data_IF_819101732062
#
_entry.id   IF_819101732062
#
_cell.length_a   1.000
_cell.length_b   1.000
_cell.length_c   1.000
_cell.angle_alpha   90.00
_cell.angle_beta   90.00
_cell.angle_gamma   90.00
#
_symmetry.space_group_name_H-M   'P 1'
#
loop_
_entity.id
_entity.type
_entity.pdbx_description
1 polymer ?
#
# COMPACT_ATOMS: atom_id res chain seq x y z
N UNK A 1 -7.27 17.39 -6.23
CA UNK A 1 -9.15 16.73 -6.86
C UNK A 1 -10.06 16.05 -6.33
N UNK A 2 -11.35 16.74 -6.56
CA UNK A 2 -12.26 16.37 -5.95
C UNK A 2 -12.71 14.52 -5.19
N UNK A 3 -12.82 14.05 -4.47
CA UNK A 3 -12.72 12.86 -4.15
C UNK A 3 -12.06 11.34 -4.16
N UNK A 4 -10.55 12.16 -4.17
CA UNK A 4 -9.47 11.51 -3.86
C UNK A 4 -9.40 11.38 -2.23
N UNK A 5 -9.75 11.89 -1.59
CA UNK A 5 -9.67 11.63 -0.05
C UNK A 5 -10.24 10.38 0.15
N UNK A 6 -11.12 9.32 -0.72
CA UNK A 6 -11.24 8.40 -0.53
C UNK A 6 -10.30 6.96 -1.07
N UNK A 7 -9.01 7.61 -1.33
CA UNK A 7 -7.85 6.80 -2.08
C UNK A 7 -7.72 5.65 -1.20
N UNK A 8 -7.63 6.31 0.22
CA UNK A 8 -6.93 5.55 1.72
C UNK A 8 -8.34 4.48 1.78
N UNK A 9 -9.24 4.24 1.35
CA UNK A 9 -10.64 3.55 1.47
C UNK A 9 -10.30 1.84 1.24
N UNK A 10 -9.53 1.77 0.90
CA UNK A 10 -8.96 -0.04 1.30
C UNK A 10 -8.62 -0.39 2.71
N UNK A 11 -7.49 0.67 3.02
CA UNK A 11 -6.93 0.57 4.44
C UNK A 11 -7.65 0.58 5.55
N UNK A 12 -8.86 2.32 5.12
CA UNK A 12 -9.93 2.35 5.92
C UNK A 12 -10.82 0.83 6.27
N UNK A 13 -11.33 -0.18 5.39
CA UNK A 13 -12.18 -1.04 4.92
C UNK A 13 -11.16 -2.26 6.15
N UNK A 14 -10.48 -2.24 5.23
CA UNK A 14 -9.34 -3.32 6.28
C UNK A 14 -9.07 -2.72 8.09
N UNK A 15 -8.77 -1.77 8.16
CA UNK A 15 -9.06 -1.54 9.61
C UNK A 15 -10.19 -1.51 10.19
N UNK A 16 -11.36 -1.32 9.90
CA UNK A 16 -13.02 -1.84 10.43
C UNK A 16 -12.68 -2.79 10.62
N UNK A 17 -12.71 -3.83 9.75
CA UNK A 17 -12.57 -5.50 9.13
C UNK A 17 -11.94 -6.06 10.39
N UNK A 18 -10.64 -5.83 10.68
CA UNK A 18 -9.70 -6.17 11.68
C UNK A 18 -10.23 -5.75 13.15
N UNK A 19 -10.89 -4.58 13.44
CA UNK A 19 -10.76 -4.31 14.65
C UNK A 19 -12.45 -4.93 14.76
N UNK A 20 -13.29 -5.37 14.42
CA UNK A 20 -14.15 -6.36 14.17
C UNK A 20 -13.78 -7.92 14.77
N UNK A 21 -12.95 -8.11 13.64
CA UNK A 21 -12.43 -9.56 13.95
C UNK A 21 -11.77 -9.70 15.36
N UNK A 22 -11.14 -8.74 15.80
CA UNK A 22 -9.90 -8.85 16.97
C UNK A 22 -11.50 -8.78 17.96
N UNK A 23 -12.66 -8.24 18.06
CA UNK A 23 -13.79 -7.58 19.03
C UNK A 23 -14.52 -8.83 18.83
N UNK A 24 -14.65 -9.67 18.00
CA UNK A 24 -15.60 -10.86 17.50
C UNK A 24 -14.55 -12.14 18.56
N UNK A 25 -13.24 -12.32 18.83
CA UNK A 25 -12.47 -13.30 19.63
C UNK A 25 -12.07 -14.31 18.65
N UNK A 26 -11.54 -13.77 17.64
CA UNK A 26 -10.47 -14.08 16.38
C UNK A 26 -9.44 -14.82 17.49
N UNK A 27 -8.94 -15.90 17.04
CA UNK A 27 -7.92 -16.62 18.01
C UNK A 27 -6.74 -16.72 17.03
N UNK A 28 -7.03 -16.84 15.95
CA UNK A 28 -5.66 -17.28 15.48
C UNK A 28 -4.44 -15.44 15.12
N UNK A 29 -3.56 -15.61 15.02
CA UNK A 29 -2.68 -14.89 14.14
C UNK A 29 -3.25 -14.05 13.05
N UNK A 30 -3.80 -12.45 13.10
CA UNK A 30 -4.58 -11.75 11.85
C UNK A 30 -3.22 -10.78 11.88
N UNK A 31 -2.88 -10.41 10.50
CA UNK A 31 -2.05 -9.31 10.29
C UNK A 31 -2.71 -7.87 9.97
N UNK A 32 -2.30 -6.69 9.69
CA UNK A 32 -3.14 -6.19 8.75
C UNK A 32 -2.16 -5.17 8.41
N UNK A 33 -1.65 -5.40 7.17
CA UNK A 33 -0.93 -3.75 6.38
C UNK A 33 -1.03 -2.82 6.00
N UNK A 34 -0.50 -1.95 6.23
CA UNK A 34 -1.40 -1.08 5.85
C UNK A 34 0.16 0.26 5.04
N UNK A 35 -0.56 0.38 3.76
CA UNK A 35 0.73 1.03 2.47
C UNK A 35 0.00 2.95 2.59
N UNK A 36 0.11 3.63 3.11
CA UNK A 36 0.03 5.09 3.25
C UNK A 36 0.54 5.81 2.66
N UNK A 37 0.39 6.65 1.62
CA UNK A 37 1.06 7.85 1.46
C UNK A 37 0.00 8.62 0.50
N UNK A 38 0.50 10.00 0.25
CA UNK A 38 -0.09 11.15 -0.40
C UNK A 38 0.62 10.80 -1.94
N UNK A 39 -0.28 11.05 -2.74
CA UNK A 39 0.16 11.16 -3.96
C UNK A 39 0.21 12.84 -4.22
N UNK A 40 1.45 13.12 -4.66
CA UNK A 40 1.20 15.11 -4.69
C UNK A 40 1.94 15.72 -5.77
N UNK A 41 2.03 16.12 -6.45
CA UNK A 41 2.40 17.21 -7.72
C UNK A 41 3.38 17.94 -6.85
N UNK A 42 4.71 17.76 -7.03
CA UNK A 42 5.55 18.76 -6.89
C UNK A 42 7.18 18.38 -7.69
N UNK A 43 8.39 19.49 -7.48
CA UNK A 43 9.28 19.31 -7.73
C UNK A 43 10.09 17.84 -7.78
N UNK A 44 10.06 17.26 -6.66
CA UNK A 44 10.49 15.89 -6.20
C UNK A 44 9.53 14.90 -6.50
N UNK A 45 8.24 14.79 -7.06
CA UNK A 45 7.42 14.04 -7.37
C UNK A 45 7.84 12.92 -8.47
N UNK A 46 7.35 11.55 -8.47
CA UNK A 46 7.56 10.59 -9.53
C UNK A 46 7.14 11.27 -10.64
N UNK A 47 8.14 11.05 -11.77
CA UNK A 47 7.95 10.80 -13.36
C UNK A 47 7.31 10.16 -13.88
N UNK A 48 6.63 9.89 -14.80
CA UNK A 48 6.61 9.48 -15.99
C UNK A 48 8.41 8.78 -16.53
N UNK A 49 8.88 7.81 -16.90
CA UNK A 49 9.88 6.99 -17.74
C UNK A 49 11.14 6.82 -16.21
N UNK A 50 10.41 7.71 -15.02
CA UNK A 50 11.39 7.39 -13.92
C UNK A 50 11.23 5.35 -13.83
N UNK A 51 12.35 4.69 -13.45
CA UNK A 51 12.40 3.04 -12.77
C UNK A 51 12.75 3.40 -11.17
N UNK A 52 11.79 3.05 -10.75
CA UNK A 52 11.68 2.33 -9.36
C UNK A 52 12.78 1.37 -8.85
N UNK A 53 13.69 1.11 -7.69
CA UNK A 53 13.60 -0.14 -7.29
C UNK A 53 12.81 -0.36 -6.13
N UNK A 54 11.92 -1.76 -6.02
CA UNK A 54 11.25 -2.19 -5.31
C UNK A 54 11.75 -3.10 -4.22
N UNK A 55 11.06 -3.53 -2.99
CA UNK A 55 11.23 -3.53 -2.02
C UNK A 55 11.43 -5.40 -2.17
N UNK A 56 11.31 -5.84 -3.40
CA UNK A 56 10.80 -7.54 -3.25
C UNK A 56 12.56 -7.38 -4.97
N UNK A 57 13.27 -6.59 -4.62
CA UNK A 57 14.69 -6.31 -5.92
C UNK A 57 14.52 -6.32 -6.73
N UNK A 58 12.96 -6.16 -7.30
CA UNK A 58 12.84 -5.58 -8.84
C UNK A 58 12.61 -4.52 -9.07
N UNK A 59 12.82 -4.04 -10.49
CA UNK A 59 12.41 -2.80 -10.68
C UNK A 59 11.23 -2.20 -11.61
N UNK A 60 10.44 -1.14 -11.58
CA UNK A 60 9.51 -0.75 -12.38
C UNK A 60 9.56 0.45 -12.86
N UNK A 61 9.12 0.75 -14.04
CA UNK A 61 9.29 1.58 -14.40
C UNK A 61 7.68 2.31 -14.84
N UNK A 62 7.49 3.39 -14.15
CA UNK A 62 7.02 4.59 -14.02
C UNK A 62 6.04 4.88 -15.73
N UNK A 63 5.08 4.27 -15.85
CA UNK A 63 4.54 4.98 -17.06
C UNK A 63 3.16 6.01 -17.13
N UNK A 64 2.73 5.80 -15.49
CA UNK A 64 1.72 6.18 -14.79
C UNK A 64 1.93 6.56 -13.94
N UNK A 65 1.79 7.89 -12.97
CA UNK A 65 2.02 8.49 -11.51
C UNK A 65 0.66 8.57 -10.84
N UNK A 66 -0.56 8.07 -11.67
CA UNK A 66 -1.97 7.59 -11.04
C UNK A 66 -2.24 6.56 -10.95
N UNK A 67 -1.00 5.55 -10.97
CA UNK A 67 -1.16 4.45 -10.99
C UNK A 67 -0.54 3.74 -9.42
N UNK A 68 0.04 4.88 -8.67
CA UNK A 68 0.39 4.57 -7.52
C UNK A 68 0.10 3.59 -6.75
N UNK A 69 -0.90 3.49 -6.01
CA UNK A 69 -1.30 2.30 -5.32
C UNK A 69 -1.35 0.76 -5.39
N UNK A 70 -0.97 0.12 -6.59
CA UNK A 70 -0.33 -1.11 -6.78
C UNK A 70 1.19 -0.76 -6.42
N UNK A 71 1.99 0.62 -6.43
CA UNK A 71 3.56 0.39 -6.06
C UNK A 71 3.99 0.49 -5.06
N UNK A 72 3.10 0.81 -3.92
CA UNK A 72 3.29 0.93 -2.45
C UNK A 72 2.36 -0.67 -1.82
N UNK A 73 1.37 -1.50 -2.45
CA UNK A 73 0.61 -2.18 -2.30
C UNK A 73 2.00 -3.81 -2.94
N UNK A 74 2.85 -3.36 -3.74
CA UNK A 74 3.57 -4.37 -4.19
C UNK A 74 4.91 -4.76 -2.99
N UNK A 75 5.36 -3.30 -2.46
CA UNK A 75 6.25 -3.15 -1.15
C UNK A 75 5.49 -3.57 -0.07
N UNK A 76 4.40 -3.25 0.42
CA UNK A 76 3.74 -4.15 1.61
C UNK A 76 3.15 -5.74 1.55
N UNK A 77 2.90 -5.97 0.61
CA UNK A 77 3.04 -7.48 0.36
C UNK A 77 4.97 -8.34 0.34
N UNK A 78 5.32 -7.81 -0.60
CA UNK A 78 6.67 -8.16 -0.48
C UNK A 78 7.09 -8.15 1.00
N UNK A 79 6.83 -7.02 1.96
CA UNK A 79 7.39 -6.57 3.06
C UNK A 79 7.01 -7.93 4.37
N UNK A 80 5.37 -7.94 3.98
CA UNK A 80 4.91 -9.23 4.44
C UNK A 80 5.55 -10.56 4.47
N UNK A 81 5.53 -10.97 3.26
CA UNK A 81 5.95 -11.98 3.13
C UNK A 81 7.33 -12.78 3.30
N UNK A 82 8.51 -11.39 3.31
CA UNK A 82 9.49 -11.41 4.02
C UNK A 82 9.98 -11.42 5.77
N UNK A 83 8.79 -10.74 6.29
CA UNK A 83 8.87 -10.55 7.52
C UNK A 83 7.76 -11.50 8.56
N UNK A 84 7.08 -11.55 8.37
CA UNK A 84 5.78 -12.74 8.86
C UNK A 84 5.24 -13.83 8.27
N UNK A 85 6.24 -14.48 7.20
CA UNK A 85 5.91 -15.73 6.51
C UNK A 85 7.14 -16.54 6.82
N UNK A 86 8.03 -16.42 7.53
CA UNK A 86 9.15 -17.41 8.17
C UNK A 86 8.33 -18.34 9.79
#
# INVERSE_FOLDING_TARGET
MCGMKRDCGGAAAILGAFKAAVKLGFSETLHAVFCLADNAVGPLAQRPDDIVYMYSGRTVEINNTDAEGRLVLADGVSTYCNSFHS
#
